data_IF_536422999491
#
_entry.id   IF_536422999491
#
_cell.length_a   1.000
_cell.length_b   1.000
_cell.length_c   1.000
_cell.angle_alpha   90.00
_cell.angle_beta   90.00
_cell.angle_gamma   90.00
#
_symmetry.space_group_name_H-M   'P 1'
#
loop_
_entity.id
_entity.type
_entity.pdbx_description
1 polymer ?
#
# COMPACT_ATOMS: atom_id res chain seq x y z
N UNK A 1 1.97 1.94 -13.99
CA UNK A 1 1.30 1.27 -13.22
C UNK A 1 0.26 1.94 -12.28
N UNK A 2 -0.56 1.57 -11.80
CA UNK A 2 -1.16 2.16 -10.32
C UNK A 2 -0.47 1.59 -9.21
N UNK A 3 -0.72 2.60 -8.04
CA UNK A 3 -0.23 2.36 -6.69
C UNK A 3 -0.97 3.06 -5.86
N UNK A 4 -1.36 2.39 -4.92
CA UNK A 4 -2.19 2.96 -3.59
C UNK A 4 -1.65 4.06 -2.63
N UNK A 5 -1.44 5.36 -2.59
CA UNK A 5 -0.44 5.47 -1.11
C UNK A 5 -1.21 6.12 -0.69
N UNK A 6 -1.05 5.76 1.03
CA UNK A 6 -2.32 6.05 2.30
C UNK A 6 -0.93 6.73 3.20
N UNK A 7 0.35 7.26 2.68
CA UNK A 7 1.08 7.71 3.60
C UNK A 7 1.84 9.21 2.91
N UNK A 8 3.46 9.27 2.96
CA UNK A 8 3.78 10.67 2.43
C UNK A 8 4.01 10.95 1.05
N UNK A 9 3.74 9.85 0.38
CA UNK A 9 3.81 10.18 -1.25
C UNK A 9 2.42 10.40 -1.40
N UNK A 10 1.27 10.53 -0.58
CA UNK A 10 -0.01 11.65 -0.77
C UNK A 10 0.51 12.84 -1.07
N UNK A 11 1.80 13.14 -0.93
CA UNK A 11 2.18 15.42 -1.25
C UNK A 11 2.87 14.27 -2.59
N UNK A 12 3.03 15.65 -3.36
CA UNK A 12 3.30 15.65 -4.52
C UNK A 12 5.10 16.08 -4.40
N UNK A 13 5.00 16.62 -3.46
CA UNK A 13 6.60 17.16 -3.67
C UNK A 13 7.77 16.38 -3.32
N UNK A 14 6.88 15.38 -1.71
CA UNK A 14 7.54 14.20 -1.53
C UNK A 14 7.94 13.11 -2.87
N UNK A 15 6.93 13.44 -4.16
CA UNK A 15 6.96 11.95 -5.02
C UNK A 15 7.82 12.82 -6.20
N UNK A 16 8.00 14.01 -6.47
CA UNK A 16 9.23 14.29 -7.14
C UNK A 16 10.11 14.34 -6.72
N UNK A 17 10.52 14.28 -5.46
CA UNK A 17 12.17 13.64 -5.30
C UNK A 17 12.41 12.33 -5.21
N UNK A 18 11.55 11.12 -5.58
CA UNK A 18 11.59 9.86 -5.80
C UNK A 18 11.71 9.61 -7.57
N UNK A 19 10.59 10.17 -7.91
CA UNK A 19 9.87 9.96 -9.50
C UNK A 19 10.13 10.86 -10.42
N UNK A 20 10.71 10.37 -11.46
CA UNK A 20 10.92 11.48 -12.55
C UNK A 20 9.87 11.91 -13.37
N UNK A 21 8.73 10.77 -13.42
CA UNK A 21 7.61 10.61 -14.00
C UNK A 21 6.11 10.16 -13.81
N UNK A 22 5.44 11.05 -12.83
CA UNK A 22 3.80 10.46 -12.57
C UNK A 22 3.08 11.36 -12.37
N UNK A 23 1.52 10.80 -12.18
CA UNK A 23 0.23 11.81 -12.35
C UNK A 23 -0.50 11.11 -11.19
N UNK A 24 -1.33 11.88 -10.63
CA UNK A 24 -2.45 11.08 -9.83
C UNK A 24 -4.04 10.43 -10.33
N UNK A 25 -4.13 9.76 -10.22
CA UNK A 25 -5.69 9.48 -11.14
C UNK A 25 -6.76 9.50 -10.10
N UNK A 26 -6.57 10.10 -8.81
CA UNK A 26 -7.45 10.79 -7.81
C UNK A 26 -7.34 10.22 -6.45
N UNK A 27 -8.25 10.68 -5.85
CA UNK A 27 -8.41 10.01 -4.28
C UNK A 27 -8.93 8.67 -4.04
N UNK A 28 -8.86 7.75 -3.35
CA UNK A 28 -8.94 6.72 -3.31
C UNK A 28 -9.21 6.28 -1.73
N UNK A 29 -9.99 5.13 -1.85
CA UNK A 29 -10.41 4.35 -0.64
C UNK A 29 -10.04 3.02 -0.50
N UNK A 30 -9.11 2.93 0.35
CA UNK A 30 -8.66 1.09 0.28
C UNK A 30 -9.74 0.51 1.95
N UNK A 31 -10.33 -0.49 1.47
CA UNK A 31 -11.02 -1.35 2.32
C UNK A 31 -10.77 -2.63 2.99
N UNK A 32 -10.99 -2.98 4.21
CA UNK A 32 -10.36 -4.24 4.53
C UNK A 32 -9.18 -3.85 5.35
N UNK A 33 -8.27 -3.10 5.51
CA UNK A 33 -7.03 -1.87 5.69
C UNK A 33 -7.53 -0.93 6.14
N UNK A 34 -6.46 -1.00 7.72
CA UNK A 34 -6.84 0.45 8.04
C UNK A 34 -5.14 1.17 8.42
N UNK A 35 -5.03 2.13 8.41
CA UNK A 35 -3.64 3.10 8.38
C UNK A 35 -3.80 2.76 10.03
N UNK A 36 -2.44 2.41 10.80
CA UNK A 36 -1.41 2.21 11.76
C UNK A 36 -0.16 2.84 11.91
N UNK A 37 0.13 4.45 12.81
CA UNK A 37 1.39 4.75 12.67
C UNK A 37 2.61 4.28 13.63
N UNK A 38 3.60 4.14 13.22
CA UNK A 38 4.34 3.55 13.66
C UNK A 38 5.76 5.02 13.74
N UNK A 39 7.29 4.16 13.33
CA UNK A 39 8.18 4.82 12.95
C UNK A 39 7.82 5.37 11.14
N UNK A 40 7.24 4.72 10.56
CA UNK A 40 6.62 5.29 9.35
C UNK A 40 5.21 4.59 9.32
N UNK A 41 4.32 5.06 9.18
CA UNK A 41 3.00 4.72 8.49
C UNK A 41 3.17 3.39 8.33
N UNK A 42 1.89 2.14 8.61
CA UNK A 42 1.88 0.96 7.87
C UNK A 42 0.58 0.23 7.87
N UNK A 43 -0.21 -0.37 7.40
CA UNK A 43 -1.37 -0.94 7.30
C UNK A 43 -1.14 -2.28 8.14
N UNK A 44 -2.97 -2.14 8.81
CA UNK A 44 -3.32 -3.78 9.38
C UNK A 44 -4.57 -3.79 9.57
N UNK A 45 -4.91 -4.95 9.60
CA UNK A 45 -6.06 -5.86 9.01
C UNK A 45 -7.52 -5.07 9.39
N UNK A 46 -8.40 -4.87 8.04
CA UNK A 46 -9.63 -4.44 8.66
C UNK A 46 -9.74 -3.07 8.44
N UNK A 47 -10.87 -2.68 8.81
CA UNK A 47 -11.34 -1.12 8.64
C UNK A 47 -10.73 -0.86 7.16
N UNK A 48 -10.78 0.79 7.09
CA UNK A 48 -10.37 1.20 5.59
C UNK A 48 -9.59 2.24 6.10
N UNK A 49 -9.27 2.90 4.64
CA UNK A 49 -8.29 4.41 4.80
C UNK A 49 -8.36 4.95 3.86
N UNK A 50 -8.12 6.12 3.75
CA UNK A 50 -8.19 7.15 3.00
C UNK A 50 -6.85 7.48 2.33
N UNK A 51 -6.90 7.69 0.63
CA UNK A 51 -5.31 7.54 0.01
C UNK A 51 -5.42 8.49 -1.30
N UNK A 52 -4.75 8.41 -2.31
CA UNK A 52 -4.50 8.37 -3.42
C UNK A 52 -4.14 7.22 -4.46
N UNK A 53 -4.71 7.30 -5.95
CA UNK A 53 -3.93 6.36 -6.69
C UNK A 53 -2.69 7.36 -7.52
N UNK A 54 -1.48 6.65 -7.58
CA UNK A 54 -0.55 7.29 -8.20
C UNK A 54 -0.23 6.23 -9.39
N UNK A 55 -0.12 6.75 -10.24
CA UNK A 55 0.14 6.43 -11.90
C UNK A 55 1.68 6.50 -12.17
N UNK A 56 2.39 5.52 -11.87
CA UNK A 56 3.75 5.67 -12.72
C UNK A 56 4.84 4.44 -13.14
N UNK A 57 5.10 4.26 -13.65
CA UNK A 57 6.20 2.96 -14.83
C UNK A 57 7.79 2.60 -13.53
N UNK A 58 7.64 3.95 -12.86
CA UNK A 58 9.34 3.32 -11.82
C UNK A 58 9.11 3.11 -10.41
N UNK A 59 8.99 1.80 -10.66
CA UNK A 59 7.85 1.11 -9.59
C UNK A 59 9.42 0.45 -8.65
N UNK A 60 10.03 0.22 -9.77
CA UNK A 60 11.33 -0.15 -8.67
C UNK A 60 12.09 0.82 -8.07
N UNK A 61 12.12 1.98 -7.99
CA UNK A 61 12.40 3.78 -7.71
C UNK A 61 11.65 3.58 -6.15
N UNK A 62 9.97 3.22 -6.26
CA UNK A 62 9.62 3.25 -5.08
C UNK A 62 9.72 2.13 -4.15
N UNK A 63 9.77 0.36 -4.73
CA UNK A 63 10.37 -0.54 -3.89
C UNK A 63 12.02 -0.36 -3.01
N UNK A 64 12.76 0.64 -3.96
CA UNK A 64 13.79 0.43 -3.05
C UNK A 64 13.72 1.81 -1.70
N UNK A 65 12.98 2.94 -2.10
CA UNK A 65 12.70 4.24 -1.30
C UNK A 65 11.86 3.57 0.11
N UNK A 66 10.62 2.65 -0.24
CA UNK A 66 10.16 1.89 0.81
C UNK A 66 10.74 0.65 1.04
N UNK A 67 12.04 0.25 0.81
CA UNK A 67 13.05 -0.78 1.47
C UNK A 67 12.25 -2.14 1.46
N UNK A 68 11.65 -2.26 0.01
CA UNK A 68 11.58 -4.00 -0.20
C UNK A 68 12.44 -4.76 0.20
N UNK A 69 13.60 -4.71 -0.43
CA UNK A 69 14.64 -5.22 -0.48
C UNK A 69 15.80 -5.76 0.67
N UNK A 70 14.64 -4.70 2.02
CA UNK A 70 15.35 -4.90 3.21
C UNK A 70 14.11 -5.39 4.57
N UNK A 71 13.18 -5.89 3.54
CA UNK A 71 12.16 -6.31 4.37
C UNK A 71 11.53 -5.02 4.96
N UNK A 72 11.65 -3.97 4.76
CA UNK A 72 10.65 -2.86 5.78
C UNK A 72 9.73 -2.87 5.17
N UNK A 73 8.73 -3.17 4.22
CA UNK A 73 7.92 -3.19 3.06
C UNK A 73 7.18 -4.15 2.49
N UNK A 74 6.96 -5.23 2.08
CA UNK A 74 6.25 -5.53 0.91
C UNK A 74 4.96 -4.92 0.53
N UNK A 75 5.02 -5.08 -1.03
CA UNK A 75 4.28 -5.19 -1.94
C UNK A 75 3.25 -5.86 -1.90
N UNK A 76 2.17 -6.11 -2.06
CA UNK A 76 0.80 -6.72 -2.07
C UNK A 76 0.07 -5.69 -3.61
N UNK A 77 -0.90 -6.93 -4.31
CA UNK A 77 -1.73 -5.91 -5.39
C UNK A 77 -3.20 -6.29 -5.01
N UNK A 78 -4.16 -5.11 -5.06
CA UNK A 78 -5.06 -5.08 -4.44
C UNK A 78 -6.39 -4.78 -5.72
N UNK A 79 -8.02 -5.33 -5.94
CA UNK A 79 -8.29 -4.81 -7.18
C UNK A 79 -9.18 -3.78 -6.48
N UNK A 80 -8.87 -2.86 -7.96
CA UNK A 80 -9.78 -1.66 -8.24
C UNK A 80 -10.82 -1.49 -8.20
N UNK A 81 -11.80 -1.28 -8.15
CA UNK A 81 -13.37 -1.48 -8.01
C UNK A 81 -13.56 0.03 -8.86
N UNK A 82 -14.73 -0.31 -9.87
CA UNK A 82 -15.42 0.39 -11.01
C UNK A 82 -14.41 0.90 -11.75
N UNK A 83 -13.47 0.39 -12.06
CA UNK A 83 -12.52 0.04 -13.48
C UNK A 83 -13.46 -0.37 -14.43
N UNK A 84 -13.23 0.24 -15.45
CA UNK A 84 -14.14 -0.39 -16.79
C UNK A 84 -13.36 -1.99 -17.02
N UNK A 85 -12.38 -2.11 -17.20
CA UNK A 85 -11.51 -2.79 -17.46
C UNK A 85 -11.10 -3.22 -15.55
N UNK A 86 -10.49 -4.85 -15.70
CA UNK A 86 -9.81 -5.63 -14.28
C UNK A 86 -8.71 -4.62 -13.73
N UNK A 87 -9.10 -3.84 -12.96
CA UNK A 87 -7.67 -2.98 -12.49
C UNK A 87 -7.01 -3.52 -11.35
N UNK A 88 -5.83 -3.37 -10.97
CA UNK A 88 -5.18 -3.67 -9.43
C UNK A 88 -3.98 -2.56 -9.20
N UNK A 89 -4.03 -2.02 -8.20
CA UNK A 89 -3.40 -1.08 -8.04
C UNK A 89 -1.89 -2.08 -6.61
N UNK A 90 -0.94 -1.40 -6.83
CA UNK A 90 -0.41 -1.99 -5.70
C UNK A 90 -0.06 -1.14 -4.50
N UNK A 91 0.06 -2.14 -2.83
CA UNK A 91 -0.06 -1.38 -1.90
C UNK A 91 1.25 -1.98 -1.46
N UNK A 92 1.97 -0.95 -0.67
CA UNK A 92 3.24 -1.19 0.11
C UNK A 92 2.87 -1.24 1.96
N UNK A 93 2.79 -2.34 2.52
CA UNK A 93 2.35 -2.56 3.59
C UNK A 93 3.60 -3.30 4.44
N UNK A 94 4.01 -2.48 5.71
CA UNK A 94 5.29 -2.31 6.29
C UNK A 94 5.09 -3.22 7.63
N UNK A 95 6.18 -4.07 7.96
CA UNK A 95 6.32 -4.83 9.09
C UNK A 95 5.70 -4.21 9.72
N UNK A 96 5.01 -4.46 10.89
CA UNK A 96 4.99 -3.92 12.33
C UNK A 96 6.06 -4.14 13.34
N UNK A 97 6.74 -5.40 13.16
CA UNK A 97 7.94 -5.01 14.55
C UNK A 97 9.23 -4.48 13.91
N UNK A 98 9.33 -4.25 12.07
CA UNK A 98 10.38 -3.59 11.87
C UNK A 98 10.18 -1.72 11.99
N UNK A 99 8.98 -1.82 12.16
CA UNK A 99 8.45 -0.16 12.18
C UNK A 99 7.93 0.08 13.62
N UNK A 100 7.67 -0.48 14.41
CA UNK A 100 7.39 -0.31 15.80
C UNK A 100 6.19 0.37 16.01
N UNK A 101 4.88 -0.31 14.74
CA UNK A 101 3.69 0.04 14.83
C UNK A 101 3.26 -1.11 15.41
N UNK A 102 1.73 -0.56 15.93
CA UNK A 102 1.31 -1.36 17.15
C UNK A 102 -0.27 -2.06 16.24
N UNK A 103 0.17 -2.99 15.40
CA UNK A 103 -0.26 -3.89 14.77
C UNK A 103 -0.48 -5.37 14.57
N UNK A 104 -1.40 -6.20 14.76
CA UNK A 104 -1.53 -7.04 14.89
C UNK A 104 -1.79 -8.03 13.69
N UNK A 105 -1.27 -9.36 13.24
CA UNK A 105 -1.60 -10.13 11.39
C UNK A 105 -2.02 -11.31 12.22
N UNK A 106 -3.09 -11.65 12.01
CA UNK A 106 -3.61 -13.09 11.91
C UNK A 106 -2.88 -14.70 11.69
N UNK A 107 -1.88 -14.27 11.47
CA UNK A 107 -0.85 -15.28 10.99
C UNK A 107 0.46 -15.57 11.92
N UNK A 108 1.09 -16.35 12.56
CA UNK A 108 2.37 -17.00 12.84
C UNK A 108 3.33 -17.54 11.76
N UNK A 109 2.76 -17.05 10.44
CA UNK A 109 3.77 -16.98 9.25
C UNK A 109 4.62 -16.25 9.27
N UNK A 110 5.83 -16.01 8.67
CA UNK A 110 6.25 -14.79 8.09
C UNK A 110 5.46 -14.02 7.61
N UNK A 111 6.19 -12.47 8.06
CA UNK A 111 4.96 -11.12 7.91
C UNK A 111 4.52 -11.27 6.23
N UNK A 112 5.21 -11.70 4.90
CA UNK A 112 4.88 -11.41 3.99
C UNK A 112 3.78 -12.35 3.51
N UNK A 113 3.31 -13.57 4.24
CA UNK A 113 2.84 -14.80 4.09
C UNK A 113 1.43 -14.32 4.72
N UNK A 114 1.87 -13.78 5.68
CA UNK A 114 0.53 -13.32 6.91
C UNK A 114 -0.01 -12.25 5.83
N UNK A 115 0.41 -11.53 5.19
CA UNK A 115 -0.54 -10.47 4.81
C UNK A 115 -0.75 -11.01 3.23
N UNK A 116 -0.10 -11.87 2.33
CA UNK A 116 -1.14 -12.67 1.20
C UNK A 116 -2.12 -13.26 1.80
N UNK A 117 -1.99 -14.23 2.58
CA UNK A 117 -3.23 -14.86 3.22
C UNK A 117 -4.06 -14.14 3.55
N UNK A 118 -4.22 -13.38 4.08
CA UNK A 118 -5.17 -12.22 4.60
C UNK A 118 -5.61 -11.57 3.23
N UNK A 119 -4.78 -11.22 2.30
CA UNK A 119 -5.42 -10.37 1.30
C UNK A 119 -6.36 -11.52 0.37
N UNK A 120 -5.89 -12.87 0.41
CA UNK A 120 -6.74 -13.56 -0.21
C UNK A 120 -8.00 -14.16 0.78
N UNK A 121 -8.18 -14.33 1.91
CA UNK A 121 -9.13 -14.74 2.52
C UNK A 121 -10.18 -13.84 2.67
N UNK A 122 -10.01 -12.33 2.70
CA UNK A 122 -10.73 -10.95 3.33
C UNK A 122 -10.85 -9.92 1.86
N UNK A 123 -10.55 -10.53 0.80
CA UNK A 123 -10.40 -10.02 -0.60
C UNK A 123 -10.71 -8.14 -0.34
N UNK A 124 -9.96 -7.33 0.06
CA UNK A 124 -9.83 -6.26 0.20
C UNK A 124 -9.94 -5.53 -1.20
N UNK A 125 -10.29 -4.10 -0.96
CA UNK A 125 -10.72 -3.78 -2.59
C UNK A 125 -10.23 -1.72 -2.72
N UNK A 126 -9.97 -1.33 -3.49
CA UNK A 126 -9.93 0.47 -3.54
C UNK A 126 -10.75 0.88 -4.61
N UNK A 127 -11.44 1.64 -3.80
CA UNK A 127 -12.61 2.37 -4.72
C UNK A 127 -11.88 3.84 -4.98
N UNK A 128 -12.42 4.33 -5.83
CA UNK A 128 -12.30 5.62 -6.72
C UNK A 128 -13.36 6.39 -6.00
N UNK A 129 -12.71 7.80 -5.26
CA UNK A 129 -13.49 8.64 -4.51
C UNK A 129 -14.37 9.45 -5.71
#
# INVERSE_FOLDING_TARGET
MLVFVYGTLTDSGRVAQILDDFSYAGTATLSGLHRVDGEYPTLAPGGSVGGRLLETDEIERLDAYEGVDRGLYIRVSVPVEGAETPTRAAVYVGDPDALAADADWPSAAPFPDCVERYLDSREPSIRIN
#
